data_IF_230052819377
#
_entry.id   IF_230052819377
#
_cell.length_a   1.000
_cell.length_b   1.000
_cell.length_c   1.000
_cell.angle_alpha   90.00
_cell.angle_beta   90.00
_cell.angle_gamma   90.00
#
_symmetry.space_group_name_H-M   'P 1'
#
loop_
_entity.id
_entity.type
_entity.pdbx_description
1 polymer ?
#
# COMPACT_ATOMS: atom_id res chain seq x y z
N UNK A 1 13.35 8.62 -17.42
CA UNK A 1 14.42 8.84 -16.68
C UNK A 1 13.74 9.76 -15.59
N UNK A 2 13.05 10.99 -15.74
CA UNK A 2 12.45 11.82 -14.66
C UNK A 2 11.10 10.79 -13.91
N UNK A 3 10.52 9.60 -14.26
CA UNK A 3 9.59 8.89 -14.04
C UNK A 3 10.44 7.68 -13.11
N UNK A 4 11.88 7.39 -13.34
CA UNK A 4 12.45 6.50 -12.67
C UNK A 4 12.73 7.09 -11.10
N UNK A 5 13.35 8.35 -11.16
CA UNK A 5 13.65 9.44 -9.76
C UNK A 5 12.46 9.05 -9.30
N UNK A 6 11.13 9.71 -10.03
CA UNK A 6 10.09 9.93 -9.20
C UNK A 6 9.26 8.60 -8.51
N UNK A 7 9.18 7.79 -9.41
CA UNK A 7 8.66 6.37 -9.10
C UNK A 7 9.73 6.12 -7.49
N UNK A 8 10.71 5.85 -7.59
CA UNK A 8 11.83 5.40 -6.22
C UNK A 8 11.47 6.75 -5.35
N UNK A 9 11.04 7.50 -5.69
CA UNK A 9 11.17 8.92 -4.53
C UNK A 9 8.86 8.27 -3.76
N UNK A 10 8.64 8.05 -4.60
CA UNK A 10 7.11 7.75 -4.40
C UNK A 10 6.72 5.98 -3.21
N UNK A 11 8.15 5.41 -4.08
CA UNK A 11 8.47 4.14 -3.41
C UNK A 11 8.80 4.15 -1.80
N UNK A 12 9.55 5.14 -1.99
CA UNK A 12 10.41 5.18 -0.44
C UNK A 12 9.36 6.07 0.50
N UNK A 13 8.77 7.19 0.14
CA UNK A 13 7.62 7.89 0.42
C UNK A 13 6.58 6.88 1.01
N UNK A 14 6.33 5.79 0.14
CA UNK A 14 5.46 4.43 0.87
C UNK A 14 5.57 4.00 1.83
N UNK A 15 6.46 3.31 1.50
CA UNK A 15 7.38 2.71 3.11
C UNK A 15 7.18 3.39 3.82
N UNK A 16 7.44 5.01 3.87
CA UNK A 16 7.33 5.96 5.09
C UNK A 16 6.24 5.59 5.91
N UNK A 17 4.98 5.77 4.73
CA UNK A 17 4.26 5.71 5.23
C UNK A 17 3.52 4.25 5.91
N UNK A 18 3.81 3.24 5.51
CA UNK A 18 3.26 2.11 5.64
C UNK A 18 4.01 1.71 7.36
N UNK A 19 5.22 2.23 7.16
CA UNK A 19 6.20 2.10 8.95
C UNK A 19 5.08 3.47 9.77
N UNK A 20 4.60 4.00 9.43
CA UNK A 20 3.61 4.89 10.28
C UNK A 20 2.34 4.55 10.41
N UNK A 21 1.91 3.57 9.66
CA UNK A 21 0.46 3.10 9.94
C UNK A 21 -1.05 3.94 9.18
N UNK A 22 0.14 4.33 8.30
CA UNK A 22 -0.93 5.21 6.69
C UNK A 22 -1.21 4.83 6.00
N UNK A 23 -1.55 3.08 5.49
CA UNK A 23 -1.57 2.29 4.36
C UNK A 23 -2.01 2.86 3.35
N UNK A 24 -2.90 3.41 3.55
CA UNK A 24 -3.86 4.52 3.30
C UNK A 24 -3.17 5.48 1.23
N UNK A 25 -1.90 6.01 1.89
CA UNK A 25 -1.16 6.82 2.01
C UNK A 25 -0.33 6.26 1.23
N UNK A 26 0.27 5.01 1.66
CA UNK A 26 1.02 4.48 1.08
C UNK A 26 0.65 3.22 -0.28
N UNK A 27 -0.74 3.05 0.09
CA UNK A 27 -0.82 1.97 -1.46
C UNK A 27 -1.26 3.47 -2.38
N UNK A 28 -1.28 4.40 -2.19
CA UNK A 28 -1.88 5.48 -3.15
C UNK A 28 -0.62 5.86 -4.12
N UNK A 29 0.52 6.04 -3.08
CA UNK A 29 1.47 6.35 -3.67
C UNK A 29 2.64 5.27 -4.18
N UNK A 30 2.25 3.94 -4.24
CA UNK A 30 2.68 2.68 -4.63
C UNK A 30 1.89 2.72 -6.08
N UNK A 31 0.67 3.18 -6.06
CA UNK A 31 -0.42 2.98 -7.36
C UNK A 31 0.45 3.71 -8.26
N UNK A 32 0.66 5.04 -8.09
CA UNK A 32 0.98 6.41 -8.64
C UNK A 32 2.22 5.87 -9.31
N UNK A 33 3.39 5.11 -8.53
CA UNK A 33 4.42 4.13 -8.76
C UNK A 33 4.67 3.14 -9.92
N UNK A 34 3.37 2.56 -9.92
CA UNK A 34 3.66 1.49 -10.31
C UNK A 34 3.22 1.99 -11.67
N UNK A 35 2.08 2.85 -12.19
CA UNK A 35 1.85 3.61 -13.58
C UNK A 35 2.99 4.28 -14.24
N UNK A 36 4.09 5.18 -13.70
CA UNK A 36 5.24 5.00 -13.88
C UNK A 36 6.19 4.00 -14.12
N UNK A 37 6.59 3.17 -13.39
CA UNK A 37 7.31 1.84 -13.55
C UNK A 37 6.57 0.72 -13.60
N UNK A 38 5.63 -0.06 -14.57
CA UNK A 38 4.68 -1.02 -14.38
C UNK A 38 5.70 -2.08 -14.48
N UNK A 39 6.88 -2.07 -15.02
CA UNK A 39 7.93 -3.03 -15.05
C UNK A 39 8.74 -3.83 -13.74
N UNK A 40 8.55 -2.90 -12.39
CA UNK A 40 9.36 -3.09 -11.47
C UNK A 40 8.33 -3.66 -10.41
N UNK A 41 8.90 -5.28 -10.43
CA UNK A 41 8.89 -5.90 -9.46
C UNK A 41 8.38 -5.86 -8.18
N UNK A 42 9.13 -4.68 -7.45
CA UNK A 42 9.55 -4.23 -5.97
C UNK A 42 8.36 -3.54 -5.97
N UNK A 43 7.89 -2.68 -6.70
CA UNK A 43 6.42 -1.71 -6.43
C UNK A 43 5.18 -2.51 -6.70
N UNK A 44 5.50 -3.39 -7.56
CA UNK A 44 4.12 -4.36 -7.25
C UNK A 44 3.90 -5.33 -6.25
N UNK A 45 5.11 -6.00 -5.41
CA UNK A 45 5.12 -6.46 -4.99
C UNK A 45 4.96 -6.03 -3.23
N UNK A 46 4.81 -5.11 -3.50
CA UNK A 46 4.98 -3.95 -1.73
C UNK A 46 3.44 -3.52 -2.15
N UNK A 47 3.07 -3.07 -3.56
CA UNK A 47 1.57 -3.08 -3.62
C UNK A 47 0.53 -3.58 -3.07
N UNK A 48 0.99 -5.17 -3.55
CA UNK A 48 0.31 -6.21 -3.41
C UNK A 48 0.01 -6.58 -2.24
N UNK A 49 1.18 -6.72 -1.17
CA UNK A 49 1.80 -6.62 -0.01
C UNK A 49 0.67 -5.40 1.24
N UNK A 50 0.49 -4.70 1.19
CA UNK A 50 -0.28 -3.52 1.51
C UNK A 50 -1.65 -3.50 1.53
N UNK A 51 -2.24 -4.15 0.06
CA UNK A 51 -3.72 -4.31 -0.14
C UNK A 51 -3.89 -5.58 0.74
N UNK A 52 -3.15 -6.72 0.47
CA UNK A 52 -3.40 -7.83 1.36
C UNK A 52 -3.46 -7.56 3.23
N UNK A 53 -2.33 -6.65 3.44
CA UNK A 53 -2.64 -6.23 4.93
C UNK A 53 -3.94 -5.44 5.37
N UNK A 54 -4.45 -4.46 4.43
CA UNK A 54 -5.49 -3.31 4.08
C UNK A 54 -6.98 -4.77 4.24
N UNK A 55 -6.74 -5.66 3.70
CA UNK A 55 -7.59 -6.72 3.59
C UNK A 55 -8.00 -7.38 4.73
N UNK A 56 -6.77 -7.33 5.25
CA UNK A 56 -6.93 -8.50 6.64
C UNK A 56 -6.93 -7.53 7.92
N UNK A 57 -7.10 -6.77 7.81
CA UNK A 57 -7.20 -5.28 8.71
C UNK A 57 -8.81 -4.96 8.76
N UNK A 58 -9.25 -5.12 7.64
CA UNK A 58 -10.69 -4.77 7.08
C UNK A 58 -11.76 -6.54 7.96
N UNK A 59 -11.07 -7.36 7.70
CA UNK A 59 -11.96 -8.51 7.85
C UNK A 59 -11.74 -8.78 9.67
N UNK A 60 -10.80 -8.10 9.86
CA UNK A 60 -10.73 -8.52 11.91
C UNK A 60 -11.60 -7.52 11.94
N UNK A 61 -11.82 -5.94 11.58
CA UNK A 61 -12.57 -5.13 12.04
C UNK A 61 -14.23 -5.82 12.11
N UNK A 62 -14.40 -6.36 11.15
CA UNK A 62 -15.74 -6.75 10.69
C UNK A 62 -15.98 -7.97 11.53
N UNK A 63 -15.08 -8.53 11.77
CA UNK A 63 -15.53 -9.93 12.76
C UNK A 63 -15.93 -9.65 14.13
N UNK A 64 -15.38 -8.98 14.98
CA UNK A 64 -15.05 -7.69 15.79
C UNK A 64 -16.65 -7.24 16.10
N UNK A 65 -16.91 -6.53 15.20
CA UNK A 65 -18.01 -5.53 14.65
C UNK A 65 -19.34 -6.47 14.66
N UNK A 66 -19.21 -7.56 14.31
CA UNK A 66 -20.29 -8.60 14.60
C UNK A 66 -20.46 -9.70 15.97
N UNK A 67 -19.20 -9.64 16.47
CA UNK A 67 -18.95 -10.35 17.80
C UNK A 67 -20.25 -8.99 18.64
N UNK A 68 -20.20 -7.77 18.17
CA UNK A 68 -20.72 -7.11 19.42
C UNK A 68 -22.30 -6.97 18.95
N UNK A 69 -22.45 -7.44 17.92
CA UNK A 69 -24.00 -7.17 18.02
C UNK A 69 -24.85 -8.88 17.92
N UNK A 70 -23.90 -9.51 17.84
CA UNK A 70 -24.50 -11.16 18.60
C UNK A 70 -24.62 -10.95 19.70
#
# INVERSE_FOLDING_TARGET
>A
MISLLLAKALYRRALAHAYLKTEEHAEKDLVEASHLVPEDAAIAAELTKIRQQRKEKREKEKKAYKKLFN
#
